data_IF_427810432681
#
_entry.id   IF_427810432681
#
_cell.length_a   1.000
_cell.length_b   1.000
_cell.length_c   1.000
_cell.angle_alpha   90.00
_cell.angle_beta   90.00
_cell.angle_gamma   90.00
#
_symmetry.space_group_name_H-M   'P 1'
#
loop_
_entity.id
_entity.type
_entity.pdbx_description
1 polymer ?
#
# COMPACT_ATOMS: atom_id res chain seq x y z
N UNK A 1 5.81 3.32 23.42
CA UNK A 1 5.09 2.88 22.26
C UNK A 1 5.97 2.11 21.47
N UNK A 2 5.48 0.77 21.26
CA UNK A 2 6.93 0.11 19.79
C UNK A 2 6.07 0.69 18.71
N UNK A 3 7.22 1.52 17.82
CA UNK A 3 6.89 2.15 16.41
C UNK A 3 7.22 0.62 15.49
N UNK A 4 5.55 0.34 15.04
CA UNK A 4 5.92 -0.15 14.16
C UNK A 4 6.09 0.11 12.65
N UNK A 5 7.48 -0.27 11.61
CA UNK A 5 7.64 0.38 10.75
C UNK A 5 7.16 -0.35 9.56
N UNK A 6 6.80 0.40 8.62
CA UNK A 6 6.33 0.01 7.02
C UNK A 6 7.61 0.78 6.16
N UNK A 7 7.63 -0.37 5.26
CA UNK A 7 8.24 0.07 4.05
C UNK A 7 7.39 0.07 3.21
N UNK A 8 7.18 0.91 2.01
CA UNK A 8 7.04 0.45 0.28
C UNK A 8 7.96 0.69 -0.36
N UNK A 9 8.37 -0.37 -1.16
CA UNK A 9 8.78 -0.12 -2.42
C UNK A 9 8.41 0.98 -3.26
N UNK A 10 7.62 0.74 -4.12
CA UNK A 10 6.39 1.57 -5.15
C UNK A 10 5.59 1.63 -4.90
N UNK A 11 4.75 2.73 -5.42
CA UNK A 11 3.47 3.03 -5.66
C UNK A 11 3.48 3.45 -7.37
N UNK A 12 2.01 2.70 -7.71
CA UNK A 12 1.62 3.01 -9.21
C UNK A 12 0.35 3.70 -8.72
N UNK A 13 0.17 4.36 -9.59
CA UNK A 13 -1.09 5.10 -9.43
C UNK A 13 -1.68 5.40 -11.39
N UNK A 14 -3.13 5.12 -11.81
CA UNK A 14 -3.09 4.59 -13.01
C UNK A 14 -4.82 5.51 -13.24
N UNK A 15 -5.10 6.49 -13.40
CA UNK A 15 -6.13 7.14 -13.62
C UNK A 15 -6.89 7.57 -14.64
N UNK A 16 -7.93 6.46 -15.32
CA UNK A 16 -8.79 7.07 -16.28
C UNK A 16 -9.85 7.77 -16.43
N UNK A 17 -9.26 8.90 -16.41
CA UNK A 17 -10.96 9.83 -16.88
C UNK A 17 -11.03 10.55 -18.31
N UNK A 18 -12.67 10.97 -18.94
CA UNK A 18 -12.64 11.34 -19.72
C UNK A 18 -12.92 12.77 -19.89
N UNK A 19 -11.97 13.37 -18.85
CA UNK A 19 -11.57 14.86 -18.92
C UNK A 19 -10.20 15.80 -18.56
N UNK A 20 -9.49 15.99 -19.61
CA UNK A 20 -8.15 15.95 -19.64
C UNK A 20 -8.15 17.38 -18.70
N UNK A 21 -9.05 18.13 -18.48
CA UNK A 21 -8.87 19.46 -17.35
C UNK A 21 -8.60 18.30 -15.53
N UNK A 22 -9.65 17.32 -15.35
CA UNK A 22 -9.46 16.42 -14.50
C UNK A 22 -8.01 15.98 -14.64
N UNK A 23 -7.34 14.90 -15.49
CA UNK A 23 -6.48 14.91 -15.60
C UNK A 23 -5.71 15.87 -14.98
N UNK A 24 -5.23 16.82 -15.51
CA UNK A 24 -4.13 17.57 -15.04
C UNK A 24 -4.23 18.30 -13.43
N UNK A 25 -5.54 18.00 -13.35
CA UNK A 25 -5.43 18.58 -11.97
C UNK A 25 -5.00 17.81 -10.96
N UNK A 26 -5.69 16.16 -11.13
CA UNK A 26 -5.24 15.25 -10.46
C UNK A 26 -3.29 15.04 -10.65
N UNK A 27 -2.82 14.91 -11.75
CA UNK A 27 -1.67 15.04 -12.51
C UNK A 27 -0.50 15.82 -11.17
N UNK A 28 -1.19 17.51 -11.27
CA UNK A 28 -0.60 18.32 -10.76
C UNK A 28 -0.52 18.16 -9.13
N UNK A 29 -1.51 17.71 -8.74
CA UNK A 29 -1.69 17.37 -6.82
C UNK A 29 -1.55 15.98 -6.69
N UNK A 30 -1.93 15.44 -7.66
CA UNK A 30 -1.75 13.84 -6.92
C UNK A 30 -0.19 13.46 -5.56
N UNK A 31 1.32 14.04 -6.18
CA UNK A 31 2.19 14.01 -4.86
C UNK A 31 1.44 14.06 -3.78
N UNK A 32 0.97 15.59 -3.68
CA UNK A 32 0.39 16.00 -2.24
C UNK A 32 -0.74 15.17 -1.17
N UNK A 33 -1.53 14.62 -2.53
CA UNK A 33 -2.86 13.82 -2.49
C UNK A 33 -2.13 12.94 -1.82
N UNK A 34 -1.21 12.08 -2.30
CA UNK A 34 -0.90 10.83 -1.52
C UNK A 34 -0.09 10.89 -0.12
N UNK A 35 0.62 12.18 -0.26
CA UNK A 35 1.39 12.31 1.33
C UNK A 35 0.41 12.53 2.49
N UNK A 36 -0.48 13.66 1.97
CA UNK A 36 -1.51 14.41 2.86
C UNK A 36 -2.72 13.39 3.41
N UNK A 37 -3.22 12.11 2.67
CA UNK A 37 -4.55 11.53 2.49
C UNK A 37 -4.10 10.11 2.24
N UNK A 38 -3.38 9.65 1.31
CA UNK A 38 -3.01 7.98 1.37
C UNK A 38 -2.63 7.50 1.99
N UNK A 39 -1.40 8.05 2.04
CA UNK A 39 -0.44 7.36 3.32
C UNK A 39 -0.76 7.08 4.66
N UNK A 40 -1.29 8.30 5.33
CA UNK A 40 -1.83 8.34 5.99
C UNK A 40 -2.76 6.98 6.69
N UNK A 41 -3.59 6.79 5.97
CA UNK A 41 -4.33 6.19 5.87
C UNK A 41 -4.43 4.40 5.61
N UNK A 42 -3.35 4.24 4.73
CA UNK A 42 -2.58 3.32 4.63
C UNK A 42 -1.70 2.80 6.01
N UNK A 43 -1.21 3.86 6.43
CA UNK A 43 -0.42 3.62 7.70
C UNK A 43 -1.48 3.09 9.02
N UNK A 44 -2.38 4.03 9.01
CA UNK A 44 -3.49 3.34 10.18
C UNK A 44 -4.03 1.45 9.78
N UNK A 45 -4.13 1.14 8.70
CA UNK A 45 -4.50 0.09 8.21
C UNK A 45 -3.57 -0.70 8.26
N UNK A 46 -2.68 -0.70 8.46
CA UNK A 46 -1.19 -1.24 8.25
C UNK A 46 -0.67 -1.96 9.66
N UNK A 47 -0.72 -0.17 11.03
CA UNK A 47 -0.80 -1.01 12.16
C UNK A 47 -1.85 -1.01 13.25
N UNK A 48 -3.05 -1.39 12.49
CA UNK A 48 -3.94 -2.80 12.49
C UNK A 48 -4.11 -3.68 12.12
N UNK A 49 -2.73 -4.23 11.46
CA UNK A 49 -2.52 -6.06 11.40
C UNK A 49 -1.97 -6.15 12.51
N UNK A 50 -2.46 -7.32 12.88
CA UNK A 50 -2.04 -7.97 14.34
C UNK A 50 -0.83 -8.32 14.12
N UNK A 51 0.30 -7.72 14.59
CA UNK A 51 1.72 -7.36 14.72
C UNK A 51 2.01 -9.02 15.70
N UNK A 52 2.57 -10.01 15.65
CA UNK A 52 2.93 -11.21 16.21
C UNK A 52 4.23 -11.12 16.55
N UNK A 53 4.43 -10.88 17.56
CA UNK A 53 6.34 -10.63 17.97
C UNK A 53 7.14 -11.75 16.97
N UNK A 54 7.86 -10.86 16.55
CA UNK A 54 9.36 -11.76 15.76
C UNK A 54 8.85 -12.37 14.43
N UNK A 55 7.79 -11.54 13.72
CA UNK A 55 7.38 -11.84 12.30
C UNK A 55 7.34 -10.53 11.72
N UNK A 56 7.53 -10.78 10.18
CA UNK A 56 7.37 -9.40 9.72
C UNK A 56 6.15 -10.28 8.43
N UNK A 57 5.42 -9.28 8.24
CA UNK A 57 4.27 -9.19 6.96
C UNK A 57 4.97 -8.92 5.57
N UNK A 58 4.90 -9.58 4.64
CA UNK A 58 5.63 -9.10 3.56
C UNK A 58 4.45 -9.28 2.49
N UNK A 59 4.01 -8.31 1.59
CA UNK A 59 3.09 -7.86 0.65
C UNK A 59 3.57 -7.67 -0.78
N UNK A 60 3.81 -8.65 -1.43
CA UNK A 60 4.46 -8.65 -3.19
C UNK A 60 3.86 -7.43 -3.73
N UNK A 61 2.43 -7.53 -3.76
CA UNK A 61 1.71 -6.64 -4.64
C UNK A 61 0.16 -6.57 -3.78
N UNK A 62 -0.16 -5.70 -3.58
CA UNK A 62 -1.22 -5.06 -3.18
C UNK A 62 -1.91 -4.18 -4.47
N UNK A 63 -2.85 -4.22 -4.96
CA UNK A 63 -4.27 -3.89 -6.27
C UNK A 63 -5.25 -3.34 -5.82
N UNK A 64 -4.97 -2.02 -5.51
CA UNK A 64 -6.74 -1.53 -5.39
C UNK A 64 -7.39 -0.87 -6.64
N UNK A 65 -8.05 -1.38 -6.93
CA UNK A 65 -9.16 -0.40 -8.35
C UNK A 65 -10.19 0.10 -7.59
N UNK A 66 -10.62 1.31 -7.85
CA UNK A 66 -11.74 2.51 -7.43
C UNK A 66 -12.53 2.97 -8.41
N UNK A 67 -13.55 2.60 -8.49
CA UNK A 67 -14.76 3.43 -9.09
C UNK A 67 -14.89 4.33 -9.34
N UNK A 68 -14.87 5.54 -9.55
CA UNK A 68 -15.87 6.59 -9.43
C UNK A 68 -17.24 6.62 -9.90
N UNK A 69 -18.37 6.38 -9.46
CA UNK A 69 -19.67 6.38 -10.07
C UNK A 69 -19.85 7.97 -10.09
N UNK A 70 -19.37 9.06 -10.96
CA UNK A 70 -19.18 10.09 -11.40
C UNK A 70 -20.70 10.26 -12.52
N UNK A 71 -21.51 9.05 -12.83
CA UNK A 71 -22.43 9.33 -13.66
C UNK A 71 -24.39 10.53 -13.51
N UNK A 72 -23.51 10.95 -12.73
CA UNK A 72 -24.49 12.29 -12.05
C UNK A 72 -23.98 13.48 -11.97
N UNK A 73 -23.63 14.29 -12.27
CA UNK A 73 -22.95 15.78 -12.41
C UNK A 73 -21.35 15.84 -12.25
N UNK A 74 -20.91 16.45 -12.80
CA UNK A 74 -19.36 16.80 -13.25
C UNK A 74 -18.94 17.23 -12.10
N UNK A 75 -18.71 16.44 -10.82
CA UNK A 75 -17.97 16.56 -9.35
C UNK A 75 -16.22 16.36 -9.67
N UNK A 76 -15.94 17.98 -9.83
CA UNK A 76 -14.87 18.28 -10.23
C UNK A 76 -14.27 17.73 -8.47
N UNK A 77 -12.47 17.21 -8.72
CA UNK A 77 -11.84 16.52 -7.45
C UNK A 77 -11.69 17.64 -6.50
N UNK A 78 -12.51 18.83 -6.85
CA UNK A 78 -12.69 20.63 -5.56
C UNK A 78 -13.77 20.45 -4.45
N UNK A 79 -14.47 19.33 -4.93
CA UNK A 79 -15.55 19.60 -3.77
C UNK A 79 -15.21 18.78 -2.64
N UNK A 80 -15.24 18.76 -1.25
CA UNK A 80 -14.81 18.78 -0.44
C UNK A 80 -16.11 17.00 -0.06
N UNK A 81 -16.95 16.98 -0.11
CA UNK A 81 -17.77 15.81 -0.44
C UNK A 81 -17.46 14.97 -0.76
N UNK A 82 -16.88 15.06 -1.82
CA UNK A 82 -16.47 14.00 -3.26
C UNK A 82 -15.11 13.51 -2.90
N UNK A 83 -14.06 14.21 -2.17
CA UNK A 83 -13.13 13.85 -1.84
C UNK A 83 -13.01 12.86 -0.55
N UNK A 84 -13.68 13.41 0.52
CA UNK A 84 -13.83 12.70 1.73
C UNK A 84 -15.17 11.39 1.35
N UNK A 85 -16.00 11.13 0.29
CA UNK A 85 -16.57 9.67 -0.42
C UNK A 85 -15.13 8.87 -1.03
N UNK A 86 -14.19 9.60 -1.76
CA UNK A 86 -13.35 8.50 -2.36
C UNK A 86 -12.53 8.33 -1.37
N UNK A 87 -11.71 9.01 -0.37
CA UNK A 87 -11.54 8.81 1.17
C UNK A 87 -12.13 7.10 1.86
N UNK A 88 -13.18 7.81 1.85
CA UNK A 88 -14.03 6.14 2.67
C UNK A 88 -13.84 5.04 1.48
N UNK A 89 -14.06 4.87 0.10
CA UNK A 89 -13.81 4.29 -0.97
C UNK A 89 -13.01 3.55 -0.92
N UNK A 90 -11.38 4.35 -0.25
CA UNK A 90 -10.12 3.98 -0.55
C UNK A 90 -9.73 2.92 0.83
N UNK A 91 -10.64 3.46 1.75
CA UNK A 91 -10.12 2.76 2.80
C UNK A 91 -11.30 1.73 3.32
N UNK A 92 -12.34 1.31 2.89
CA UNK A 92 -12.97 0.43 1.99
C UNK A 92 -12.23 -0.55 1.47
N UNK A 93 -12.04 -0.35 0.57
CA UNK A 93 -11.10 -1.02 -0.72
C UNK A 93 -9.59 -1.50 -0.06
N UNK A 94 -9.13 -0.63 0.72
CA UNK A 94 -8.11 -1.08 1.84
C UNK A 94 -7.84 -1.82 2.74
N UNK A 95 -8.89 -1.99 2.97
CA UNK A 95 -9.73 -2.75 4.29
C UNK A 95 -10.06 -4.09 3.90
N UNK A 96 -10.68 -4.37 2.66
CA UNK A 96 -10.87 -5.46 2.15
C UNK A 96 -10.06 -5.93 1.52
N UNK A 97 -9.11 -5.87 0.38
CA UNK A 97 -7.72 -6.10 0.48
C UNK A 97 -6.76 -6.75 1.29
N UNK A 98 -6.32 -6.03 2.39
CA UNK A 98 -5.75 -6.37 3.50
C UNK A 98 -6.57 -7.97 3.85
N UNK A 99 -7.84 -7.48 4.25
CA UNK A 99 -8.95 -8.59 4.51
C UNK A 99 -8.96 -10.30 3.59
N UNK A 100 -8.59 -9.39 2.33
CA UNK A 100 -8.57 -10.81 1.78
C UNK A 100 -7.32 -11.66 1.82
N UNK A 101 -6.13 -10.77 1.81
CA UNK A 101 -5.49 -11.19 1.70
C UNK A 101 -4.37 -12.15 3.29
N UNK A 102 -5.08 -11.58 4.09
CA UNK A 102 -4.97 -11.82 5.39
C UNK A 102 -5.63 -13.70 5.33
N UNK A 103 -7.15 -13.89 4.43
CA UNK A 103 -8.16 -15.19 4.74
C UNK A 103 -6.72 -16.30 3.76
N UNK A 104 -6.44 -17.47 5.03
CA UNK A 104 -5.94 -18.56 4.74
C UNK A 104 -7.17 -19.37 3.00
N UNK A 105 -6.57 -18.74 2.08
CA UNK A 105 -7.16 -19.27 0.80
C UNK A 105 -6.85 -20.65 0.83
N UNK A 106 -7.69 -21.83 0.61
CA UNK A 106 -7.56 -22.92 0.07
C UNK A 106 -7.32 -22.63 -1.46
N UNK A 107 -6.69 -23.33 -1.97
CA UNK A 107 -6.80 -23.74 -3.24
C UNK A 107 -7.52 -22.84 -4.48
N UNK A 108 -6.56 -21.81 -4.61
CA UNK A 108 -6.92 -20.85 -6.22
C UNK A 108 -5.55 -20.17 -6.51
N UNK A 109 -4.80 -20.34 -6.98
CA UNK A 109 -3.74 -20.07 -7.60
C UNK A 109 -4.08 -18.75 -8.40
N UNK A 110 -3.54 -17.55 -7.34
CA UNK A 110 -2.94 -16.58 -8.42
C UNK A 110 -2.12 -15.35 -7.59
N UNK A 111 -1.34 -15.19 -7.22
CA UNK A 111 -0.52 -13.75 -6.75
C UNK A 111 -0.12 -12.20 -5.91
N UNK A 112 -1.04 -12.68 -5.32
CA UNK A 112 -1.24 -11.69 -3.99
C UNK A 112 -0.96 -12.26 -2.62
N UNK A 113 0.17 -12.57 -2.20
CA UNK A 113 0.60 -13.47 -1.12
C UNK A 113 0.90 -12.70 0.39
N UNK A 114 0.27 -12.54 1.36
CA UNK A 114 0.68 -12.43 2.36
C UNK A 114 1.54 -13.18 3.07
N UNK A 115 2.67 -13.15 2.84
CA UNK A 115 3.74 -13.74 3.81
C UNK A 115 4.44 -13.54 4.91
N UNK A 116 4.29 -14.73 5.77
CA UNK A 116 4.83 -13.98 7.48
C UNK A 116 6.10 -14.87 7.58
N UNK A 117 7.40 -13.80 7.54
CA UNK A 117 8.75 -14.46 7.43
C UNK A 117 9.13 -14.05 9.23
N UNK A 118 9.83 -14.84 9.48
CA UNK A 118 10.64 -14.97 10.24
C UNK A 118 11.84 -13.77 10.09
N UNK A 119 12.54 -13.28 11.81
CA UNK A 119 13.49 -12.19 11.47
C UNK A 119 15.05 -13.17 11.08
N UNK A 120 14.98 -14.38 11.15
CA UNK A 120 15.98 -15.21 10.45
C UNK A 120 15.90 -15.54 9.12
N UNK A 121 14.68 -15.58 8.51
CA UNK A 121 14.53 -15.55 7.07
C UNK A 121 14.76 -14.31 6.74
N UNK A 122 14.12 -13.00 7.39
CA UNK A 122 14.42 -11.89 6.24
C UNK A 122 15.86 -11.66 6.57
N UNK A 123 16.74 -12.02 7.44
CA UNK A 123 18.09 -11.81 7.14
C UNK A 123 19.21 -12.51 6.31
N UNK A 124 18.47 -13.71 6.23
CA UNK A 124 19.02 -14.83 4.87
C UNK A 124 18.46 -14.18 3.33
N UNK A 125 17.15 -13.42 3.21
CA UNK A 125 17.34 -12.88 2.21
C UNK A 125 17.85 -11.67 1.83
N UNK A 126 17.86 -11.18 2.85
CA UNK A 126 19.05 -9.38 2.70
C UNK A 126 20.56 -10.12 2.64
N UNK A 127 21.19 -11.28 2.87
CA UNK A 127 21.96 -11.69 2.62
C UNK A 127 22.44 -12.21 0.88
N UNK A 128 20.88 -13.18 0.72
CA UNK A 128 21.18 -13.36 -0.81
C UNK A 128 20.86 -12.08 -1.57
N UNK A 129 19.81 -11.30 -1.58
CA UNK A 129 19.52 -10.04 -2.38
C UNK A 129 21.16 -9.01 -2.56
N UNK A 130 22.17 -8.97 -1.52
CA UNK A 130 23.22 -8.43 -1.27
C UNK A 130 24.19 -9.03 -2.28
N UNK A 131 24.26 -10.66 -2.51
CA UNK A 131 24.69 -11.63 -3.04
C UNK A 131 24.08 -11.26 -4.40
N UNK A 132 23.61 -11.20 -4.95
CA UNK A 132 22.61 -11.13 -5.99
C UNK A 132 23.19 -9.75 -6.88
N UNK A 133 22.92 -8.33 -6.44
CA UNK A 133 22.24 -7.27 -6.45
C UNK A 133 23.17 -6.64 -6.11
N UNK A 134 24.70 -6.92 -5.30
CA UNK A 134 25.26 -6.19 -4.77
C UNK A 134 25.27 -4.89 -4.20
N UNK A 135 24.19 -4.89 -3.82
CA UNK A 135 23.39 -3.47 -2.52
C UNK A 135 22.69 -3.81 -1.65
N UNK A 136 22.20 -2.93 -0.94
CA UNK A 136 20.99 -3.81 0.17
C UNK A 136 19.58 -3.00 -0.68
N UNK A 137 18.52 -3.87 0.22
CA UNK A 137 17.77 -3.96 -0.18
C UNK A 137 16.72 -2.94 0.45
N UNK A 138 15.57 -2.54 -0.18
CA UNK A 138 15.08 -1.30 0.28
C UNK A 138 14.04 -1.43 1.51
N UNK A 139 13.77 -3.15 2.38
CA UNK A 139 13.02 -3.26 3.03
C UNK A 139 14.26 -3.46 4.22
N UNK A 140 15.99 -2.86 4.26
CA UNK A 140 16.13 -2.49 5.37
C UNK A 140 16.54 -1.06 5.81
N UNK A 141 16.01 -0.75 6.57
CA UNK A 141 15.71 0.20 7.56
C UNK A 141 17.37 0.99 8.04
N UNK A 142 17.97 1.99 8.27
CA UNK A 142 18.74 2.57 8.89
C UNK A 142 18.66 1.93 10.22
N UNK A 143 18.20 1.47 10.64
CA UNK A 143 18.36 1.41 12.13
C UNK A 143 18.48 -0.39 12.57
N UNK A 144 17.93 -0.93 11.20
CA UNK A 144 18.45 -2.88 11.42
C UNK A 144 20.23 -2.71 10.87
N UNK A 145 20.59 -2.76 12.35
CA UNK A 145 21.94 -3.43 12.65
C UNK A 145 22.10 -4.60 12.48
N UNK A 146 22.19 -4.94 10.85
CA UNK A 146 22.84 -6.67 10.72
C UNK A 146 23.96 -6.53 12.07
N UNK A 147 24.13 -7.50 12.79
CA UNK A 147 25.09 -7.61 13.86
C UNK A 147 25.50 -9.42 13.58
#
# INVERSE_FOLDING_TARGET
>A
MTKNFHSIQRVFLEIDTNSMVIANSIKNNVGVYLQNELFPVLEKQFNSIENIDNQIVQIEKMEISIQSDSGKNGASFSNSETKNDMKNRIEKEIQKALNELQKPSGNEEKTNKICKISKEEKELQTLLYFIENGSLPWWISKNDTIE
#
